data_IF_413116421303
#
_entry.id   IF_413116421303
#
_cell.length_a   1.000
_cell.length_b   1.000
_cell.length_c   1.000
_cell.angle_alpha   90.00
_cell.angle_beta   90.00
_cell.angle_gamma   90.00
#
_symmetry.space_group_name_H-M   'P 1'
#
loop_
_entity.id
_entity.type
_entity.pdbx_description
1 polymer ?
#
# COMPACT_ATOMS: atom_id res chain seq x y z
N UNK A 1 -18.21 -21.19 0.10
CA UNK A 1 -16.96 -20.27 1.20
C UNK A 1 -16.88 -18.81 0.18
N UNK A 2 -17.77 -18.38 -0.13
CA UNK A 2 -18.09 -17.50 -1.66
C UNK A 2 -18.44 -16.25 -1.52
N UNK A 3 -19.12 -15.43 -0.35
CA UNK A 3 -19.97 -14.37 -0.29
C UNK A 3 -19.32 -13.22 0.27
N UNK A 4 -18.14 -13.43 0.66
CA UNK A 4 -17.79 -12.09 1.75
C UNK A 4 -17.46 -10.87 1.01
N UNK A 5 -16.42 -11.46 -0.53
CA UNK A 5 -15.57 -10.10 -1.42
C UNK A 5 -16.92 -9.55 -2.09
N UNK A 6 -17.63 -10.34 -2.59
CA UNK A 6 -18.48 -10.12 -3.57
C UNK A 6 -19.94 -8.93 -2.91
N UNK A 7 -20.24 -8.92 -1.54
CA UNK A 7 -20.65 -8.21 -1.25
C UNK A 7 -19.81 -6.55 -0.78
N UNK A 8 -18.96 -6.68 -1.07
CA UNK A 8 -18.24 -5.10 -1.38
C UNK A 8 -18.15 -3.99 -2.32
N UNK A 9 -19.24 -3.55 -2.67
CA UNK A 9 -19.63 -2.58 -3.61
C UNK A 9 -18.65 -1.66 -3.81
N UNK A 10 -17.89 -1.42 -2.55
CA UNK A 10 -17.14 -0.47 -1.89
C UNK A 10 -15.16 -0.76 -3.16
N UNK A 11 -15.15 -1.72 -3.34
CA UNK A 11 -14.31 -1.85 -4.61
C UNK A 11 -14.40 -1.57 -5.63
N UNK A 12 -15.75 -2.26 -6.13
CA UNK A 12 -16.18 -1.97 -7.21
C UNK A 12 -16.75 -0.48 -8.07
N UNK A 13 -17.13 -0.11 -6.60
CA UNK A 13 -17.68 1.73 -7.03
C UNK A 13 -16.16 2.38 -6.63
N UNK A 14 -14.88 2.20 -5.97
CA UNK A 14 -14.18 3.05 -5.73
C UNK A 14 -12.96 2.72 -7.16
N UNK A 15 -13.24 1.44 -7.88
CA UNK A 15 -12.90 1.00 -9.05
C UNK A 15 -13.23 1.81 -10.55
N UNK A 16 -14.74 1.55 -10.55
CA UNK A 16 -15.70 2.78 -11.22
C UNK A 16 -15.18 3.67 -11.65
N UNK A 17 -15.04 4.42 -11.12
CA UNK A 17 -14.93 5.86 -11.05
C UNK A 17 -13.51 6.31 -11.43
N UNK A 18 -12.63 5.49 -10.91
CA UNK A 18 -11.39 5.90 -11.26
C UNK A 18 -11.27 6.24 -12.83
N UNK A 19 -11.36 6.92 -13.42
CA UNK A 19 -10.97 7.77 -15.04
C UNK A 19 -9.87 8.11 -15.40
N UNK A 20 -9.41 7.19 -16.20
CA UNK A 20 -7.86 7.15 -16.69
C UNK A 20 -7.57 8.02 -17.88
N UNK A 21 -8.71 8.80 -18.51
CA UNK A 21 -8.14 9.55 -19.53
C UNK A 21 -8.07 10.78 -19.35
N UNK A 22 -6.81 11.35 -19.48
CA UNK A 22 -6.33 12.94 -18.89
C UNK A 22 -7.11 14.07 -18.80
N UNK A 23 -7.94 13.91 -19.73
CA UNK A 23 -9.41 15.20 -19.70
C UNK A 23 -10.75 15.21 -18.81
N UNK A 24 -10.44 13.83 -18.52
CA UNK A 24 -11.42 13.44 -17.54
C UNK A 24 -11.21 12.91 -16.33
N UNK A 25 -9.91 12.91 -15.81
CA UNK A 25 -9.21 12.18 -15.29
C UNK A 25 -9.40 12.43 -13.92
N UNK A 26 -9.75 11.24 -12.68
CA UNK A 26 -9.36 11.82 -11.66
C UNK A 26 -7.91 11.91 -10.72
N UNK A 27 -7.87 13.59 -10.14
CA UNK A 27 -6.64 14.05 -9.43
C UNK A 27 -5.74 12.58 -8.68
N UNK A 28 -4.89 12.90 -8.78
CA UNK A 28 -4.08 11.90 -7.80
C UNK A 28 -4.40 12.15 -6.10
N UNK A 29 -5.29 13.79 -6.00
CA UNK A 29 -5.62 13.62 -4.77
C UNK A 29 -6.72 12.98 -4.51
N UNK A 30 -7.51 12.48 -5.20
CA UNK A 30 -8.53 11.88 -5.33
C UNK A 30 -8.59 10.23 -5.40
N UNK A 31 -7.56 9.83 -5.95
CA UNK A 31 -7.03 8.56 -6.32
C UNK A 31 -6.46 8.13 -4.89
N UNK A 32 -5.73 9.20 -4.07
CA UNK A 32 -4.74 9.06 -2.59
C UNK A 32 -6.09 9.00 -1.36
N UNK A 33 -7.11 9.58 -1.58
CA UNK A 33 -8.50 9.52 -0.84
C UNK A 33 -9.06 8.10 -1.23
N UNK A 34 -9.64 7.77 -2.33
CA UNK A 34 -9.90 6.09 -2.49
C UNK A 34 -8.70 5.55 -2.06
N UNK A 35 -7.45 5.27 -1.97
CA UNK A 35 -6.33 4.17 -1.29
C UNK A 35 -6.73 4.80 -0.10
N UNK A 36 -6.73 5.29 0.68
CA UNK A 36 -7.30 5.55 1.78
C UNK A 36 -8.32 5.10 2.20
N UNK A 37 -9.39 5.16 2.07
CA UNK A 37 -10.85 4.20 2.28
C UNK A 37 -10.39 2.65 2.09
N UNK A 38 -9.24 2.24 0.91
CA UNK A 38 -9.20 0.86 1.16
C UNK A 38 -8.52 0.42 1.88
N UNK A 39 -6.95 1.06 2.18
CA UNK A 39 -6.37 0.80 3.07
C UNK A 39 -6.78 0.77 4.93
N UNK A 40 -8.38 1.95 5.00
CA UNK A 40 -8.58 2.26 6.39
C UNK A 40 -9.70 0.40 7.08
N UNK A 41 -9.91 -0.32 5.86
CA UNK A 41 -10.54 -1.41 6.04
C UNK A 41 -9.61 -2.70 6.66
N UNK A 42 -8.61 -2.56 6.53
CA UNK A 42 -7.27 -3.35 6.97
C UNK A 42 -6.38 -2.83 8.30
N UNK A 43 -6.33 -1.32 8.29
CA UNK A 43 -5.51 -0.70 8.74
C UNK A 43 -6.57 0.48 9.78
N UNK A 44 -7.49 -0.55 10.81
CA UNK A 44 -8.11 0.42 11.41
C UNK A 44 -7.60 1.06 12.92
N UNK A 45 -8.44 1.90 13.33
CA UNK A 45 -8.04 2.64 14.77
C UNK A 45 -8.72 1.67 15.86
N UNK A 46 -8.57 1.36 16.91
CA UNK A 46 -7.39 1.99 17.66
C UNK A 46 -6.00 1.23 17.67
N UNK A 47 -6.08 0.00 16.71
CA UNK A 47 -4.67 -0.62 16.52
C UNK A 47 -3.59 0.33 15.45
N UNK A 48 -4.17 0.65 14.66
CA UNK A 48 -3.78 1.44 12.94
C UNK A 48 -3.60 2.91 13.03
N UNK A 49 -3.39 3.47 12.48
CA UNK A 49 -3.64 5.47 12.07
C UNK A 49 -2.92 5.42 10.83
N UNK A 50 -3.66 6.00 10.07
CA UNK A 50 -3.33 6.66 8.57
C UNK A 50 -3.16 7.81 8.34
N UNK A 51 -1.90 8.53 8.63
CA UNK A 51 -1.53 9.84 8.30
C UNK A 51 -0.86 9.98 7.00
N UNK A 52 -1.84 11.23 6.28
CA UNK A 52 -1.47 11.77 5.39
C UNK A 52 -0.33 12.71 5.45
N UNK A 53 0.42 13.09 4.34
CA UNK A 53 1.33 13.74 4.11
C UNK A 53 2.14 13.74 5.37
N UNK A 54 2.61 12.79 6.18
CA UNK A 54 3.35 12.90 7.28
C UNK A 54 4.96 13.14 7.33
N UNK A 55 5.32 14.20 6.96
CA UNK A 55 6.84 14.14 7.25
C UNK A 55 7.31 12.91 8.36
N UNK A 56 8.06 12.30 7.52
CA UNK A 56 9.34 11.46 8.37
C UNK A 56 10.40 12.19 8.75
N UNK A 57 10.85 11.37 10.02
CA UNK A 57 12.13 11.85 10.70
C UNK A 57 13.57 12.27 9.28
N UNK A 58 13.26 11.88 8.16
CA UNK A 58 14.49 11.41 7.17
C UNK A 58 13.78 13.29 6.56
N UNK A 59 12.92 13.72 6.48
CA UNK A 59 12.38 15.11 5.63
C UNK A 59 11.72 14.74 4.60
N UNK A 60 11.41 13.25 4.24
CA UNK A 60 10.65 12.51 3.34
C UNK A 60 9.20 12.61 3.45
N UNK A 61 8.31 12.78 2.81
CA UNK A 61 6.87 12.99 2.58
C UNK A 61 6.13 12.16 2.01
N UNK A 62 6.14 11.04 2.62
CA UNK A 62 4.86 9.89 1.62
C UNK A 62 3.71 10.60 1.31
N UNK A 63 2.89 10.23 0.45
CA UNK A 63 1.57 10.13 0.33
C UNK A 63 1.07 10.23 1.55
N UNK A 64 0.53 8.85 2.05
CA UNK A 64 0.07 8.27 2.86
C UNK A 64 1.66 7.61 3.95
N UNK A 65 1.34 7.63 5.52
CA UNK A 65 2.48 6.59 6.22
C UNK A 65 0.84 5.88 7.19
N UNK A 66 1.68 4.70 7.29
CA UNK A 66 0.65 3.72 8.42
C UNK A 66 1.34 3.45 9.48
N UNK A 67 0.78 3.97 10.98
CA UNK A 67 1.28 3.88 12.38
C UNK A 67 0.70 2.55 12.86
N UNK A 68 1.70 1.55 12.90
CA UNK A 68 0.88 0.67 14.08
C UNK A 68 0.90 1.33 15.68
N UNK A 69 0.42 0.86 16.14
CA UNK A 69 -0.19 1.32 17.96
C UNK A 69 0.32 0.40 18.81
N UNK A 70 1.59 0.53 19.10
CA UNK A 70 2.37 -0.79 20.33
C UNK A 70 2.08 -0.34 21.42
N UNK A 71 0.64 -0.79 22.29
CA UNK A 71 -0.15 -1.05 23.50
C UNK A 71 0.86 -1.95 24.61
N UNK A 72 1.82 -2.68 24.29
CA UNK A 72 2.57 -3.48 25.29
C UNK A 72 3.70 -2.22 26.21
N UNK A 73 4.14 -1.31 25.51
CA UNK A 73 5.47 -0.56 26.11
C UNK A 73 5.35 0.76 26.74
N UNK A 74 4.01 0.89 27.90
CA UNK A 74 3.54 1.48 29.26
C UNK A 74 3.51 3.52 28.36
N UNK A 75 3.83 3.07 26.91
CA UNK A 75 3.85 4.76 26.20
C UNK A 75 3.33 4.40 25.47
N UNK A 76 1.72 4.82 24.72
CA UNK A 76 1.34 4.87 23.47
C UNK A 76 2.33 5.32 22.54
N UNK A 77 2.97 4.30 22.18
CA UNK A 77 4.72 4.17 21.03
C UNK A 77 3.95 4.33 19.49
N UNK A 78 3.76 5.02 18.66
CA UNK A 78 3.23 4.40 17.25
C UNK A 78 4.25 4.68 16.66
N UNK A 79 4.23 3.41 15.55
CA UNK A 79 5.63 3.15 14.64
C UNK A 79 4.98 2.78 13.45
N UNK A 80 6.14 3.54 12.50
CA UNK A 80 5.63 3.80 11.04
C UNK A 80 6.58 2.41 10.26
N UNK A 81 4.95 1.73 9.93
CA UNK A 81 4.72 0.32 9.39
C UNK A 81 5.16 0.22 7.98
N UNK A 82 4.16 1.14 7.25
CA UNK A 82 3.70 1.32 5.68
C UNK A 82 3.80 2.20 5.42
N UNK A 83 4.14 2.97 4.09
CA UNK A 83 4.01 3.69 2.86
C UNK A 83 3.12 3.77 1.92
N UNK A 84 2.48 5.15 1.71
CA UNK A 84 1.95 4.55 -0.08
C UNK A 84 2.19 5.63 -0.34
N UNK A 85 2.21 5.99 -2.04
CA UNK A 85 2.88 6.79 -2.78
C UNK A 85 1.76 6.75 -3.83
N UNK A 86 0.95 7.66 -4.56
CA UNK A 86 0.08 7.31 -5.44
C UNK A 86 0.47 8.36 -6.37
N UNK A 87 -0.25 8.50 -7.36
CA UNK A 87 -0.31 9.06 -8.79
C UNK A 87 -1.45 8.92 -9.67
N UNK A 88 -1.48 10.17 -10.07
CA UNK A 88 -2.64 10.48 -11.18
C UNK A 88 -3.07 9.27 -12.51
N UNK A 89 -4.02 8.64 -12.34
CA UNK A 89 -3.88 7.82 -13.40
C UNK A 89 -3.40 7.67 -14.63
N UNK A 90 -3.34 8.94 -15.41
CA UNK A 90 -2.78 9.14 -16.81
C UNK A 90 -0.91 9.24 -16.70
N UNK A 91 -0.45 8.69 -15.29
CA UNK A 91 0.91 8.41 -15.16
C UNK A 91 1.86 6.79 -14.98
N UNK A 92 0.92 6.12 -15.82
CA UNK A 92 1.09 4.91 -15.74
C UNK A 92 2.63 4.34 -16.33
N UNK A 93 3.02 5.30 -17.11
CA UNK A 93 4.63 5.20 -17.67
C UNK A 93 5.22 5.65 -16.66
N UNK A 94 5.06 6.71 -16.08
CA UNK A 94 5.76 7.05 -14.88
C UNK A 94 5.71 6.25 -13.42
N UNK A 95 5.02 5.60 -13.20
CA UNK A 95 4.54 4.80 -12.42
C UNK A 95 5.64 3.56 -12.43
N UNK A 96 5.92 2.60 -13.04
CA UNK A 96 7.40 1.68 -13.81
C UNK A 96 8.40 2.32 -13.47
N UNK A 97 9.16 3.62 -13.72
CA UNK A 97 10.48 4.09 -13.46
C UNK A 97 10.46 5.04 -12.54
N UNK A 98 10.06 6.18 -12.65
CA UNK A 98 9.92 7.13 -11.53
C UNK A 98 9.33 7.16 -10.10
N UNK A 99 8.14 6.91 -9.92
CA UNK A 99 6.92 6.54 -8.76
C UNK A 99 7.91 4.99 -8.22
N UNK A 100 8.51 4.29 -8.34
CA UNK A 100 9.35 3.16 -7.74
C UNK A 100 10.04 3.74 -6.84
N UNK A 101 11.03 4.49 -7.86
CA UNK A 101 12.67 4.69 -6.67
C UNK A 101 11.59 5.78 -5.81
N UNK A 102 10.59 6.45 -6.03
CA UNK A 102 9.92 7.49 -4.96
C UNK A 102 9.76 6.98 -3.79
N UNK A 103 9.28 5.45 -3.97
CA UNK A 103 8.57 4.80 -3.07
C UNK A 103 9.50 3.83 -2.03
N UNK A 104 10.69 3.32 -3.12
CA UNK A 104 11.48 2.79 -2.35
C UNK A 104 12.53 3.35 -1.61
N UNK A 105 12.03 4.81 -1.82
CA UNK A 105 12.89 5.91 -1.22
C UNK A 105 12.31 5.79 0.79
N UNK A 106 10.94 6.14 0.32
CA UNK A 106 10.39 6.21 1.53
C UNK A 106 10.33 4.25 3.09
N UNK A 107 10.53 3.13 1.90
CA UNK A 107 10.84 2.27 2.26
C UNK A 107 11.90 2.02 3.57
N UNK A 108 13.28 2.43 3.32
CA UNK A 108 14.71 2.82 3.37
C UNK A 108 14.30 3.48 5.01
N UNK A 109 13.48 4.65 5.11
CA UNK A 109 13.29 5.40 6.37
C UNK A 109 12.38 4.81 7.38
N UNK A 110 11.61 3.62 6.82
CA UNK A 110 10.48 3.46 8.33
C UNK A 110 11.55 2.52 9.50
N UNK A 111 11.26 3.54 10.24
CA UNK A 111 11.98 2.82 11.33
C UNK A 111 11.60 1.78 12.18
N UNK A 112 10.79 1.34 11.89
CA UNK A 112 9.82 -0.14 12.40
C UNK A 112 9.74 -1.24 11.49
N UNK A 113 10.62 -1.23 11.07
CA UNK A 113 10.41 -2.52 9.72
C UNK A 113 9.87 -3.74 10.84
N UNK A 114 9.27 -5.05 10.47
CA UNK A 114 8.69 -5.84 10.92
C UNK A 114 10.56 -6.13 11.32
N UNK A 115 10.12 -5.96 12.86
CA UNK A 115 11.61 -6.25 13.73
C UNK A 115 12.33 -7.33 13.39
N UNK A 116 11.12 -8.42 13.37
CA UNK A 116 11.79 -9.74 13.15
C UNK A 116 12.38 -10.45 12.01
N UNK A 117 11.66 -10.02 11.09
CA UNK A 117 11.88 -10.08 9.95
C UNK A 117 12.85 -8.99 9.17
N UNK A 118 13.48 -7.95 9.64
CA UNK A 118 14.11 -6.78 9.08
C UNK A 118 13.37 -6.24 7.46
N UNK A 119 12.27 -6.42 7.60
CA UNK A 119 11.21 -5.96 5.96
C UNK A 119 10.55 -4.74 6.05
N UNK A 120 10.29 -3.90 5.60
CA UNK A 120 9.75 -2.93 5.42
C UNK A 120 8.77 -3.07 4.11
N UNK A 121 7.68 -2.43 4.41
CA UNK A 121 6.61 -2.39 2.89
C UNK A 121 5.64 -1.03 2.61
N UNK A 122 5.59 -1.21 1.50
CA UNK A 122 4.83 -0.29 1.60
C UNK A 122 4.06 -0.51 0.28
N UNK A 123 3.15 0.91 -0.96
CA UNK A 123 2.78 0.40 -2.14
C UNK A 123 2.96 1.83 -2.82
N UNK A 124 2.82 1.45 -4.17
CA UNK A 124 2.70 2.57 -4.89
C UNK A 124 1.59 2.17 -5.96
N UNK A 125 0.66 3.40 -6.15
CA UNK A 125 -0.46 3.23 -7.11
C UNK A 125 -0.72 3.88 -7.74
N UNK A 126 -0.93 4.09 -9.22
CA UNK A 126 -1.50 4.89 -9.87
C UNK A 126 -2.52 4.74 -10.84
N UNK A 127 -3.80 5.58 -10.29
CA UNK A 127 -5.36 4.88 -10.45
C UNK A 127 -5.43 3.85 -10.24
N UNK A 128 -5.98 2.84 -11.09
CA UNK A 128 -6.59 1.19 -10.38
C UNK A 128 -5.24 -0.10 -10.48
N UNK A 129 -4.04 0.95 -11.16
CA UNK A 129 -2.84 -0.43 -10.97
C UNK A 129 -2.02 0.36 -9.85
N UNK A 130 -1.55 -0.83 -8.85
CA UNK A 130 -1.06 -0.71 -8.15
C UNK A 130 0.21 -1.59 -7.82
N UNK A 131 1.33 -1.58 -6.82
CA UNK A 131 2.33 -3.13 -6.61
C UNK A 131 2.79 -2.42 -5.37
N UNK A 132 2.62 -3.78 -4.37
CA UNK A 132 2.95 -3.75 -3.02
C UNK A 132 5.03 -3.91 -3.25
N UNK A 133 5.31 -2.99 -2.64
CA UNK A 133 6.69 -3.00 -2.45
C UNK A 133 6.80 -3.42 -0.76
N UNK A 134 8.59 -4.64 -0.89
CA UNK A 134 8.98 -4.94 0.24
C UNK A 134 10.26 -4.27 0.46
N UNK A 135 11.47 -4.16 1.48
CA UNK A 135 12.55 -4.06 1.26
C UNK A 135 13.01 -4.61 2.45
N UNK A 136 13.85 -5.44 2.11
CA UNK A 136 15.21 -6.49 2.99
C UNK A 136 15.99 -5.24 3.30
N UNK A 137 16.18 -4.98 4.80
CA UNK A 137 17.16 -3.80 5.15
C UNK A 137 18.46 -4.43 5.25
N UNK A 138 18.77 -5.78 5.77
CA UNK A 138 19.99 -6.35 5.61
C UNK A 138 20.46 -6.35 4.36
N UNK A 139 19.88 -7.15 3.28
CA UNK A 139 20.20 -7.30 1.82
C UNK A 139 20.41 -6.16 1.31
N UNK A 140 20.04 -4.81 1.64
CA UNK A 140 19.19 -3.79 0.89
C UNK A 140 18.81 -3.31 -0.55
N UNK A 141 17.70 -4.33 -0.24
CA UNK A 141 17.28 -5.13 -1.71
C UNK A 141 15.77 -4.83 -1.70
N UNK A 142 15.28 -3.93 -2.72
CA UNK A 142 13.54 -4.12 -3.25
C UNK A 142 13.06 -4.98 -3.64
N UNK A 143 11.90 -5.77 -3.50
CA UNK A 143 11.39 -6.64 -3.99
C UNK A 143 10.00 -6.06 -4.49
N UNK A 144 9.23 -6.71 -4.98
CA UNK A 144 8.04 -6.58 -5.75
C UNK A 144 6.94 -7.55 -5.72
N UNK A 145 5.86 -7.32 -4.58
CA UNK A 145 4.85 -8.50 -4.54
C UNK A 145 3.96 -8.72 -5.54
N UNK A 146 3.45 -9.28 -6.33
CA UNK A 146 2.52 -9.34 -6.98
C UNK A 146 1.21 -10.07 -6.10
N UNK A 147 0.24 -9.21 -5.78
CA UNK A 147 -0.99 -9.32 -4.86
C UNK A 147 -1.41 -10.82 -5.35
N UNK A 148 -1.82 -10.78 -6.64
CA UNK A 148 -2.44 -11.72 -7.06
C UNK A 148 -1.92 -13.32 -7.10
N UNK A 149 -0.37 -13.69 -6.72
CA UNK A 149 0.24 -14.86 -7.15
C UNK A 149 0.79 -15.37 -5.84
N UNK A 150 1.49 -14.54 -4.84
CA UNK A 150 1.90 -14.72 -3.44
C UNK A 150 2.98 -16.00 -3.88
N UNK A 151 3.41 -16.22 -5.09
CA UNK A 151 4.95 -17.05 -5.40
C UNK A 151 5.06 -15.99 -6.15
N UNK A 152 6.63 -16.13 -6.27
CA UNK A 152 7.35 -15.46 -7.31
C UNK A 152 7.80 -16.04 -8.75
N UNK A 153 6.55 -15.30 -9.78
CA UNK A 153 6.65 -16.32 -11.04
C UNK A 153 7.21 -15.08 -11.80
N UNK A 154 8.36 -15.66 -12.97
CA UNK A 154 8.69 -14.70 -13.85
C UNK A 154 8.05 -14.63 -15.12
N UNK A 155 6.70 -15.05 -15.58
CA UNK A 155 5.83 -14.93 -16.87
C UNK A 155 4.33 -15.18 -15.92
N UNK A 156 4.09 -14.30 -14.87
CA UNK A 156 2.45 -14.35 -15.16
C UNK A 156 1.40 -13.58 -16.01
N UNK A 157 0.45 -14.10 -16.84
CA UNK A 157 -0.25 -13.81 -17.59
C UNK A 157 -1.21 -12.19 -16.27
N UNK A 158 -1.40 -11.26 -17.00
CA UNK A 158 -2.15 -10.23 -16.00
C UNK A 158 -3.33 -10.75 -15.60
N UNK A 159 -3.68 -10.44 -14.50
CA UNK A 159 -4.33 -10.91 -13.40
C UNK A 159 -5.64 -10.09 -13.60
N UNK A 160 -6.62 -10.77 -13.78
CA UNK A 160 -8.04 -9.56 -13.18
C UNK A 160 -8.31 -8.63 -11.86
N UNK A 161 -8.56 -7.36 -12.17
CA UNK A 161 -8.86 -6.63 -11.32
C UNK A 161 -9.16 -7.27 -9.74
N UNK A 162 -10.18 -8.40 -10.10
CA UNK A 162 -10.75 -8.97 -8.81
C UNK A 162 -10.01 -9.82 -8.09
N UNK A 163 -9.14 -10.05 -9.12
CA UNK A 163 -7.81 -11.16 -7.72
C UNK A 163 -6.83 -10.71 -7.54
N UNK A 164 -6.68 -9.44 -7.94
CA UNK A 164 -5.55 -8.54 -7.16
C UNK A 164 -6.05 -7.99 -5.91
N UNK A 165 -7.27 -7.50 -6.10
CA UNK A 165 -8.02 -6.98 -4.98
C UNK A 165 -8.14 -7.71 -3.91
N UNK A 166 -8.59 -9.27 -4.13
CA UNK A 166 -8.18 -10.29 -3.23
C UNK A 166 -7.23 -10.70 -2.58
N UNK A 167 -6.11 -10.76 -3.76
CA UNK A 167 -4.88 -10.86 -3.45
C UNK A 167 -4.14 -9.86 -2.43
N UNK A 168 -4.33 -8.33 -2.54
CA UNK A 168 -4.28 -7.10 -1.94
C UNK A 168 -4.74 -7.09 -0.50
N UNK A 169 -6.12 -7.80 -0.47
CA UNK A 169 -7.34 -7.64 0.71
C UNK A 169 -6.14 -8.93 1.71
N UNK A 170 -6.01 -9.92 1.00
CA UNK A 170 -5.50 -10.96 2.01
C UNK A 170 -3.69 -10.36 2.46
N UNK A 171 -2.98 -10.17 1.49
CA UNK A 171 -1.51 -9.42 2.05
C UNK A 171 -2.06 -8.25 3.07
N UNK A 172 -3.21 -7.34 3.39
CA UNK A 172 -3.21 -6.59 4.31
C UNK A 172 -3.73 -6.92 5.67
N UNK A 173 -4.63 -8.05 5.28
CA UNK A 173 -5.61 -8.88 6.45
C UNK A 173 -3.87 -9.58 7.23
N UNK A 174 -3.26 -10.25 6.42
CA UNK A 174 -2.04 -11.16 7.23
C UNK A 174 -0.96 -10.20 7.39
N UNK A 175 -0.72 -8.61 6.94
CA UNK A 175 0.33 -7.87 7.22
C UNK A 175 -0.44 -7.42 8.45
N UNK A 176 -1.47 -6.85 8.81
CA UNK A 176 -2.01 -6.07 9.93
C UNK A 176 -1.87 -7.34 10.92
N UNK A 177 -2.39 -8.76 11.15
CA UNK A 177 -2.45 -9.55 11.69
C UNK A 177 -0.64 -9.96 12.37
N UNK A 178 0.11 -9.44 11.81
CA UNK A 178 1.71 -9.94 12.30
C UNK A 178 1.99 -9.09 13.31
N UNK A 179 1.31 -7.60 13.43
CA UNK A 179 1.39 -7.00 14.74
C UNK A 179 0.23 -7.21 15.72
N UNK A 180 -0.45 -7.64 15.80
CA UNK A 180 -1.57 -8.20 16.88
C UNK A 180 -1.02 -9.62 17.94
#
# INVERSE_FOLDING_TARGET
>A
MTDAVTKDQSWAFVIEHIAEKKDESTSEAVCNGIWTEILRRHFSYPDFIIAPEQRQTTGKRPDLTIFYVDKKRDLSSWHPVFTFEGKAPYHEEYMVNKGLEQAAGYLKTLSWSNRRKNMTYGMLACGKSFMILKYDVVQEKLFRIDPSDQEEKADAKASSLDTQAQGFDRFCKDFAASFL
#
